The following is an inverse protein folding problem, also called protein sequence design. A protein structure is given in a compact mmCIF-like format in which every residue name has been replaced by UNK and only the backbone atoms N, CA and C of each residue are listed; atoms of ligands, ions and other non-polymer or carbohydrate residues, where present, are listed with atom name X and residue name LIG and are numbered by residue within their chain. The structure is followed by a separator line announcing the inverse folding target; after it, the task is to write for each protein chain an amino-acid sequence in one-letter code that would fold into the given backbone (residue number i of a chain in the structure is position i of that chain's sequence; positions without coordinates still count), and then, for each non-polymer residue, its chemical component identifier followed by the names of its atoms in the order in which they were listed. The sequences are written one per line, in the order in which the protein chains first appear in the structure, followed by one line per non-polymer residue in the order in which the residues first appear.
data_IF_843033716659
#
_entry.id   IF_843033716659
#
_cell.length_a   1.000
_cell.length_b   1.000
_cell.length_c   1.000
_cell.angle_alpha   90.00
_cell.angle_beta   90.00
_cell.angle_gamma   90.00
#
_symmetry.space_group_name_H-M   'P 1'
#
loop_
_entity.id
_entity.type
_entity.pdbx_description
1 polymer ?
#
# COMPACT_ATOMS: atom_id res chain seq x y z
N UNK A 1 -2.48 19.66 11.95
CA UNK A 1 -2.50 19.40 10.35
C UNK A 1 -2.84 17.91 10.28
N UNK A 2 -3.48 17.78 9.53
CA UNK A 2 -4.18 16.13 9.18
C UNK A 2 -3.10 15.20 8.73
N UNK A 3 -2.55 13.76 9.36
CA UNK A 3 -1.94 13.00 9.07
C UNK A 3 -1.96 12.48 7.19
N UNK A 4 -1.07 12.00 6.62
CA UNK A 4 -1.12 11.49 5.09
C UNK A 4 -1.26 10.22 5.41
N UNK A 5 -2.39 9.95 4.43
CA UNK A 5 -2.67 8.77 4.26
C UNK A 5 -2.09 8.20 3.35
N UNK A 6 -1.36 7.22 2.85
CA UNK A 6 -0.80 6.43 1.77
C UNK A 6 -1.15 4.59 1.93
N UNK A 7 -1.58 4.65 0.39
CA UNK A 7 -2.02 3.31 -0.28
C UNK A 7 -0.47 2.23 -0.20
N UNK A 8 -0.31 1.47 -0.15
CA UNK A 8 0.57 0.39 -0.42
C UNK A 8 0.31 -0.87 -1.05
N UNK A 9 0.07 -0.83 -2.37
CA UNK A 9 -0.06 -2.09 -3.19
C UNK A 9 1.15 -2.95 -3.56
N UNK A 10 0.70 -4.34 -3.85
CA UNK A 10 1.64 -4.89 -3.95
C UNK A 10 1.04 -6.33 -3.87
N UNK A 11 2.35 -6.87 -4.93
CA UNK A 11 1.97 -8.96 -4.93
C UNK A 11 1.84 -9.71 -3.92
N UNK A 12 0.96 -10.24 -3.36
CA UNK A 12 0.82 -11.82 -2.54
C UNK A 12 1.82 -12.51 -2.86
N UNK A 13 2.55 -12.49 -4.05
CA UNK A 13 3.24 -13.39 -4.37
C UNK A 13 4.80 -12.59 -4.71
N UNK A 14 5.42 -12.28 -3.97
CA UNK A 14 6.35 -10.92 -4.17
C UNK A 14 8.10 -11.07 -3.96
N UNK A 15 9.09 -10.99 -4.64
CA UNK A 15 10.18 -11.58 -4.76
C UNK A 15 11.08 -11.02 -3.12
N UNK A 16 12.35 -11.74 -2.81
CA UNK A 16 12.70 -11.23 -1.50
C UNK A 16 13.56 -9.96 -1.79
N UNK A 17 13.84 -8.73 -2.70
CA UNK A 17 13.99 -7.75 -2.67
C UNK A 17 12.79 -7.16 -3.07
N UNK A 18 11.65 -7.75 -2.85
CA UNK A 18 10.52 -6.62 -3.35
C UNK A 18 9.99 -6.89 -2.19
N UNK A 19 9.71 -7.60 -0.68
CA UNK A 19 9.16 -8.09 0.45
C UNK A 19 10.73 -6.70 1.04
N UNK A 20 11.81 -6.76 1.31
CA UNK A 20 12.40 -6.16 1.53
C UNK A 20 11.90 -4.27 1.69
N UNK A 21 11.78 -4.02 0.25
CA UNK A 21 11.31 -2.86 -0.03
C UNK A 21 10.21 -2.21 0.32
N UNK A 22 9.30 -3.29 0.48
CA UNK A 22 8.08 -2.93 1.27
C UNK A 22 8.14 -2.98 2.94
N UNK A 23 8.99 -4.03 3.56
CA UNK A 23 9.24 -3.63 4.58
C UNK A 23 9.74 -1.90 5.06
N UNK A 24 10.75 -1.58 3.89
CA UNK A 24 11.21 -0.39 4.22
C UNK A 24 10.77 0.95 4.05
N UNK A 25 9.70 0.58 2.84
CA UNK A 25 8.72 1.75 2.93
C UNK A 25 7.63 2.07 4.23
N UNK A 26 6.76 0.53 4.68
CA UNK A 26 6.42 1.08 5.66
C UNK A 26 7.01 1.80 7.25
N UNK A 27 8.32 0.99 7.19
CA UNK A 27 9.16 1.73 8.18
C UNK A 27 9.52 3.10 8.29
N UNK A 28 9.72 3.35 6.62
CA UNK A 28 10.03 4.93 6.90
C UNK A 28 8.58 6.15 6.82
N UNK A 29 7.13 4.98 6.19
CA UNK A 29 6.03 5.82 6.20
C UNK A 29 5.60 6.16 7.55
N UNK A 30 5.76 5.13 8.48
CA UNK A 30 5.22 4.99 10.38
C UNK A 30 6.66 6.03 10.86
N UNK A 31 7.34 5.89 10.61
CA UNK A 31 8.31 7.28 10.76
C UNK A 31 7.80 8.55 10.89
N UNK A 32 7.57 8.73 9.54
CA UNK A 32 6.94 10.07 9.02
C UNK A 32 5.09 10.51 9.27
N UNK A 33 4.94 9.49 10.33
CA UNK A 33 3.39 9.91 11.03
C UNK A 33 2.24 9.22 9.83
N UNK A 34 2.35 9.00 9.22
CA UNK A 34 1.77 8.31 8.45
C UNK A 34 0.88 7.09 8.47
N UNK A 35 -0.25 7.40 7.81
CA UNK A 35 -0.89 5.99 7.95
C UNK A 35 -0.96 5.10 6.75
N UNK A 36 -0.62 3.99 7.29
CA UNK A 36 -0.71 2.80 6.01
C UNK A 36 -2.25 2.16 5.33
N UNK A 37 -2.35 2.19 4.68
CA UNK A 37 -3.44 1.43 4.04
C UNK A 37 -2.89 0.59 3.06
N UNK A 38 -3.67 -0.89 3.28
CA UNK A 38 -3.47 -2.00 2.52
C UNK A 38 -4.38 -3.14 2.11
N UNK A 39 -4.07 -3.87 1.48
CA UNK A 39 -5.62 -4.89 1.46
C UNK A 39 -5.60 -6.31 2.86
N UNK A 40 -4.37 -6.02 3.49
CA UNK A 40 -4.74 -6.73 4.46
C UNK A 40 -3.70 -8.10 4.69
N UNK A 41 -3.45 -8.84 3.52
CA UNK A 41 -3.38 -10.00 3.48
C UNK A 41 -1.34 -10.25 3.33
N UNK A 42 -1.11 -11.55 2.76
CA UNK A 42 0.18 -11.65 2.67
C UNK A 42 1.19 -10.64 1.66
N UNK A 43 2.46 -11.28 1.22
CA UNK A 43 3.38 -10.33 0.46
C UNK A 43 3.46 -9.03 0.69
N UNK A 44 3.50 -8.17 -0.32
CA UNK A 44 4.03 -6.72 0.09
C UNK A 44 2.81 -6.33 1.28
N UNK A 45 1.77 -6.76 1.31
CA UNK A 45 0.79 -6.49 2.12
C UNK A 45 1.17 -6.81 3.81
N UNK A 46 1.80 -7.52 4.12
CA UNK A 46 2.41 -8.24 4.75
C UNK A 46 3.73 -7.88 5.54
N UNK A 47 4.42 -7.98 4.14
CA UNK A 47 5.53 -6.65 4.55
C UNK A 47 5.88 -5.28 5.00
N UNK A 48 5.08 -4.93 4.37
CA UNK A 48 4.93 -3.07 4.41
C UNK A 48 4.00 -2.50 5.93
N UNK A 49 3.21 -3.72 6.02
CA UNK A 49 2.57 -3.58 7.79
C UNK A 49 3.53 -3.71 8.64
N UNK A 50 3.98 -5.29 8.39
CA UNK A 50 5.30 -5.75 9.38
C UNK A 50 6.56 -4.26 9.42
N UNK A 51 6.96 -3.68 8.83
CA UNK A 51 7.54 -2.85 8.81
C UNK A 51 7.25 -1.28 9.59
N UNK A 52 5.93 -0.72 9.04
CA UNK A 52 5.20 -0.29 9.47
C UNK A 52 4.82 -0.25 11.21
N UNK A 53 4.72 -1.94 11.32
CA UNK A 53 4.91 -1.75 13.00
C UNK A 53 5.99 -1.92 13.51
N UNK A 54 6.80 -2.09 13.35
CA UNK A 54 7.85 -2.21 13.73
C UNK A 54 8.69 -0.80 14.97
N UNK A 55 8.05 0.32 13.83
CA UNK A 55 7.91 1.69 14.40
C UNK A 55 6.65 2.57 15.28
N UNK A 56 5.86 1.25 15.44
CA UNK A 56 4.75 1.65 16.20
C UNK A 56 3.43 2.57 15.15
N UNK A 57 3.64 2.16 13.60
CA UNK A 57 3.10 2.83 13.44
C UNK A 57 1.12 2.44 13.10
N UNK A 58 0.45 3.27 12.50
CA UNK A 58 -0.83 2.82 12.27
C UNK A 58 -0.64 2.28 10.89
N UNK A 59 -1.49 0.68 10.69
CA UNK A 59 -1.64 0.09 9.46
C UNK A 59 -3.00 -0.20 9.44
N UNK A 60 -3.65 -0.05 8.26
CA UNK A 60 -4.98 -0.19 7.83
C UNK A 60 -5.46 -1.16 6.74
N UNK A 61 -5.69 -2.59 7.39
CA UNK A 61 -6.33 -3.24 6.35
C UNK A 61 -7.47 -3.25 5.79
N UNK A 62 -7.53 -3.05 4.34
CA UNK A 62 -9.29 -3.23 3.81
C UNK A 62 -9.27 -4.34 3.21
N UNK A 63 -10.04 -5.60 4.10
CA UNK A 63 -10.53 -6.70 3.39
C UNK A 63 -11.66 -7.10 2.61
N UNK A 64 -11.26 -7.89 1.88
CA UNK A 64 -12.38 -8.24 0.68
C UNK A 64 -13.75 -8.79 1.53
N UNK A 65 -13.58 -9.86 2.22
CA UNK A 65 -14.62 -10.23 2.57
C UNK A 65 -15.86 -10.17 4.30
N UNK A 66 -16.50 -10.50 4.25
CA UNK A 66 -17.62 -10.35 5.23
C UNK A 66 -16.65 -10.34 6.71
N UNK A 67 -15.73 -10.86 6.57
CA UNK A 67 -15.43 -11.30 7.97
C UNK A 67 -13.41 -10.97 7.87
N UNK A 68 -12.90 -11.14 9.17
CA UNK A 68 -11.41 -10.85 8.77
C UNK A 68 -10.59 -12.04 9.21
N UNK A 69 -10.96 -13.39 8.21
CA UNK A 69 -10.47 -14.25 8.63
C UNK A 69 -9.32 -14.28 7.28
N UNK A 70 -7.92 -14.37 7.73
CA UNK A 70 -6.75 -14.37 6.87
C UNK A 70 -5.93 -13.19 6.96
N UNK A 71 -6.39 -11.69 7.84
CA UNK A 71 -5.77 -10.95 8.20
C UNK A 71 -4.73 -11.39 8.69
N UNK A 72 -3.49 -10.09 7.93
CA UNK A 72 -1.85 -10.42 8.33
C UNK A 72 -1.83 -10.14 9.74
N UNK A 73 -1.08 -10.37 11.01
CA UNK A 73 -1.21 -9.85 12.23
C UNK A 73 -0.26 -8.71 12.75
N UNK A 74 -0.08 -7.72 11.94
CA UNK A 74 0.85 -6.96 11.81
C UNK A 74 -0.17 -5.87 11.60
N UNK A 75 -1.38 -5.70 11.47
CA UNK A 75 -2.31 -4.64 11.32
C UNK A 75 -2.84 -4.08 12.30
N UNK A 76 -2.66 -2.73 12.29
CA UNK A 76 -3.76 -1.84 13.54
C UNK A 76 -5.12 -2.12 13.76
N UNK A 77 -5.76 -1.83 12.46
CA UNK A 77 -7.15 -2.34 12.12
C UNK A 77 -7.57 -2.72 11.15
N UNK A 78 -8.18 -3.83 11.20
CA UNK A 78 -8.70 -4.68 9.94
C UNK A 78 -9.86 -4.71 9.98
N UNK A 79 -10.37 -3.86 8.50
CA UNK A 79 -11.76 -3.61 8.16
C UNK A 79 -12.27 -4.40 7.01
N UNK A 80 -13.31 -5.50 7.21
CA UNK A 80 -14.51 -6.33 6.50
C UNK A 80 -14.87 -5.33 5.58
N UNK A 81 -15.14 -5.75 4.40
CA UNK A 81 -15.74 -4.72 3.57
C UNK A 81 -17.05 -5.44 3.01
N UNK A 82 -16.74 -6.78 2.91
CA UNK A 82 -17.91 -7.49 1.94
C UNK A 82 -17.97 -7.41 0.37
N UNK A 83 -16.54 -6.48 0.54
CA UNK A 83 -17.13 -6.09 -1.25
C UNK A 83 -16.47 -6.72 -2.36
N UNK A 84 -16.02 -8.15 -1.70
CA UNK A 84 -15.06 -8.55 -2.72
C UNK A 84 -13.81 -7.81 -3.41
N UNK A 85 -13.09 -8.05 -4.45
CA UNK A 85 -12.03 -7.37 -5.22
C UNK A 85 -12.20 -5.31 -5.14
N UNK A 86 -13.60 -5.17 -4.95
CA UNK A 86 -14.15 -3.74 -5.09
C UNK A 86 -13.46 -3.18 -3.64
N UNK A 87 -12.82 -3.91 -3.19
CA UNK A 87 -12.34 -3.66 -1.63
C UNK A 87 -11.24 -2.64 -2.28
N UNK A 88 -10.94 -2.90 -3.45
CA UNK A 88 -9.52 -2.15 -3.93
C UNK A 88 -9.70 -0.72 -4.50
N UNK A 89 -10.76 -0.41 -4.51
CA UNK A 89 -11.59 0.57 -5.08
C UNK A 89 -11.54 1.66 -3.56
N UNK A 90 -11.98 1.34 -2.58
CA UNK A 90 -12.17 2.07 -1.10
C UNK A 90 -10.48 2.22 -0.74
N UNK A 91 -9.24 1.33 -1.10
CA UNK A 91 -8.18 1.44 -0.43
C UNK A 91 -7.25 2.99 -1.29
N UNK A 92 -7.47 3.11 -2.76
CA UNK A 92 -6.88 4.04 -3.66
C UNK A 92 -8.12 5.35 -2.88
N UNK A 93 -9.29 5.28 -2.88
CA UNK A 93 -10.15 6.21 -2.24
C UNK A 93 -9.74 6.97 -1.11
N UNK A 94 -9.41 6.31 0.09
CA UNK A 94 -8.82 6.55 0.92
C UNK A 94 -7.73 7.11 1.31
N UNK A 95 -6.92 6.96 0.40
CA UNK A 95 -5.50 7.42 0.44
C UNK A 95 -5.45 9.06 -0.58
N UNK A 96 -3.91 9.45 0.12
CA UNK A 96 -3.81 10.89 -0.90
C UNK A 96 -3.01 10.56 -1.46
N UNK A 97 -2.15 9.20 -1.62
CA UNK A 97 -1.46 8.71 -2.80
C UNK A 97 -0.71 7.14 -2.86
N UNK A 98 -0.16 6.72 -3.54
CA UNK A 98 -0.33 5.49 -3.74
C UNK A 98 0.98 4.63 -3.66
N UNK A 99 1.74 3.75 -3.19
CA UNK A 99 3.08 3.40 -3.37
C UNK A 99 2.75 1.77 -3.91
N UNK A 100 3.16 1.87 -4.90
CA UNK A 100 3.27 0.22 -5.74
C UNK A 100 4.14 -0.62 -5.69
N UNK A 101 4.48 -2.07 -5.43
CA UNK A 101 5.60 -2.67 -5.30
C UNK A 101 4.85 -4.32 -5.92
N UNK A 102 5.94 -4.52 -7.18
CA UNK A 102 5.39 -6.04 -7.51
C UNK A 102 4.62 -5.83 -8.51
N UNK A 103 4.42 -7.12 -9.29
CA UNK A 103 3.36 -6.99 -10.00
C UNK A 103 2.03 -8.16 -10.20
N UNK A 104 1.51 -7.60 -9.46
CA UNK A 104 0.10 -9.10 -9.71
C UNK A 104 -0.90 -7.92 -9.99
N UNK A 105 -2.11 -8.97 -10.24
CA UNK A 105 -3.17 -8.85 -11.12
C UNK A 105 -4.31 -7.29 -10.54
N UNK A 106 -4.20 -7.81 -9.08
CA UNK A 106 -4.94 -6.94 -7.62
C UNK A 106 -4.16 -5.42 -8.17
N UNK A 107 -3.24 -5.68 -7.88
CA UNK A 107 -2.05 -4.19 -8.37
C UNK A 107 -1.90 -3.58 -9.17
N UNK A 108 -2.54 -4.22 -9.93
CA UNK A 108 -2.75 -3.47 -11.63
C UNK A 108 -3.71 -2.76 -11.50
N UNK A 109 -4.61 -3.54 -10.75
CA UNK A 109 -6.27 -3.14 -10.64
C UNK A 109 -6.75 -1.34 -9.86
N UNK A 110 -5.23 -1.44 -8.09
CA UNK A 110 -5.31 -1.01 -7.61
C UNK A 110 -5.12 0.35 -8.50
N UNK A 111 -3.61 0.17 -9.47
CA UNK A 111 -3.10 1.25 -9.80
C UNK A 111 -3.64 1.90 -11.10
N UNK A 112 -5.02 1.08 -11.87
CA UNK A 112 -5.71 1.56 -12.80
C UNK A 112 -6.84 2.48 -12.27
N UNK A 113 -7.27 2.31 -10.51
CA UNK A 113 -8.30 2.78 -10.41
C UNK A 113 -8.10 4.06 -9.76
N UNK A 114 -6.26 4.14 -9.03
CA UNK A 114 -6.04 5.12 -8.34
C UNK A 114 -5.64 6.55 -9.15
N UNK A 115 -4.92 5.96 -11.06
CA UNK A 115 -5.06 6.92 -11.82
C UNK A 115 -6.46 7.43 -12.29
N UNK A 116 -7.27 6.36 -12.00
CA UNK A 116 -8.95 6.93 -12.65
C UNK A 116 -9.26 8.02 -11.58
N UNK A 117 -8.51 7.90 -10.52
CA UNK A 117 -9.54 9.18 -9.07
C UNK A 117 -8.51 10.01 -8.93
N UNK A 118 -7.26 10.14 -10.01
CA UNK A 118 -6.14 11.38 -9.72
C UNK A 118 -4.84 11.30 -9.05
N UNK A 119 -5.21 10.41 -7.89
CA UNK A 119 -4.39 9.64 -7.61
C UNK A 119 -2.83 9.55 -7.81
N UNK A 120 -1.76 10.22 -7.06
CA UNK A 120 -0.51 10.10 -7.92
C UNK A 120 -0.33 7.97 -7.18
N UNK A 121 0.74 7.99 -8.11
CA UNK A 121 0.95 6.46 -8.17
C UNK A 121 2.49 6.56 -8.50
N UNK A 122 3.28 5.84 -7.37
CA UNK A 122 5.00 5.83 -7.72
C UNK A 122 5.05 4.43 -7.55
N UNK A 123 5.61 4.02 -8.37
CA UNK A 123 5.99 2.79 -8.98
C UNK A 123 7.25 2.34 -8.48
N UNK A 124 7.50 1.08 -7.59
CA UNK A 124 8.77 0.95 -7.08
C UNK A 124 8.84 -0.58 -7.90
N UNK A 125 9.52 -0.69 -8.60
CA UNK A 125 9.70 -2.60 -9.43
C UNK A 125 8.20 -2.87 -9.55
N UNK A 126 7.40 -1.98 -10.53
CA UNK A 126 5.97 -2.55 -10.25
C UNK A 126 5.61 -2.55 -12.09
N UNK A 127 4.47 -2.76 -12.33
CA UNK A 127 4.14 -2.56 -13.87
C UNK A 127 4.44 -1.85 -14.61
N UNK A 128 4.71 -1.78 -15.89
CA UNK A 128 5.44 -0.47 -16.73
C UNK A 128 3.71 0.11 -17.23
N UNK A 129 3.44 1.12 -16.60
CA UNK A 129 2.19 1.81 -17.25
C UNK A 129 2.01 3.02 -17.34
N UNK A 130 1.77 4.19 -18.49
CA UNK A 130 1.53 4.85 -18.30
C UNK A 130 1.09 6.23 -17.36
N UNK A 131 1.89 7.08 -17.10
CA UNK A 131 1.17 8.03 -15.85
C UNK A 131 1.99 7.79 -14.55
N UNK A 132 2.11 6.48 -14.41
CA UNK A 132 3.14 6.17 -13.30
C UNK A 132 4.30 6.83 -12.89
N UNK A 133 4.65 7.36 -11.93
CA UNK A 133 5.90 8.06 -11.60
C UNK A 133 6.71 6.57 -11.17
N UNK A 134 7.79 6.40 -11.72
CA UNK A 134 8.97 5.68 -11.44
C UNK A 134 9.65 6.10 -10.31
N UNK A 135 10.01 5.22 -9.09
CA UNK A 135 10.85 5.48 -8.26
C UNK A 135 12.12 4.60 -8.07
N UNK A 136 13.13 4.77 -7.67
CA UNK A 136 14.06 3.64 -7.93
C UNK A 136 14.50 2.94 -5.91
N UNK A 137 14.29 3.46 -4.90
CA UNK A 137 14.49 3.36 -3.23
C UNK A 137 12.96 3.73 -2.61
N UNK A 138 12.92 2.31 -2.00
CA UNK A 138 11.97 3.01 -0.72
C UNK A 138 11.93 4.33 -0.27
N UNK A 139 13.11 5.39 -0.13
CA UNK A 139 13.32 6.37 0.37
C UNK A 139 12.61 7.32 -0.56
N UNK A 140 12.85 7.51 -1.49
CA UNK A 140 12.55 8.19 -2.80
C UNK A 140 10.81 7.97 -3.04
N UNK A 141 10.10 6.79 -2.84
CA UNK A 141 9.15 6.40 -2.67
C UNK A 141 7.98 6.89 -1.57
N UNK A 142 8.91 6.80 -0.48
CA UNK A 142 8.22 7.73 1.15
C UNK A 142 8.19 8.85 0.63
N UNK A 143 9.23 9.71 0.67
CA UNK A 143 9.56 11.03 0.06
C UNK A 143 8.64 11.41 -0.77
N UNK A 144 8.52 10.98 -1.84
CA UNK A 144 7.44 11.66 -3.02
C UNK A 144 5.95 11.42 -2.47
N UNK A 145 5.72 10.34 -2.14
CA UNK A 145 4.32 10.16 -1.83
C UNK A 145 3.70 10.63 -0.21
N UNK A 146 4.73 11.44 0.54
CA UNK A 146 4.65 12.44 1.25
C UNK A 146 4.03 14.00 0.90
N UNK A 147 5.02 14.02 -0.01
CA UNK A 147 4.97 15.30 -0.72
C UNK A 147 4.31 15.81 -1.64
N UNK A 148 3.07 14.86 -1.97
CA UNK A 148 2.15 14.93 -3.33
C UNK A 148 0.76 15.52 -2.83
N UNK A 149 0.85 16.37 -3.85
CA UNK A 149 -0.62 17.20 -3.43
C UNK A 149 -2.28 16.02 -4.12
#
# INVERSE_FOLDING_TARGET
MSRRYVAVCGASEATPSQLDAAREVGRLLAKSGAVVINGGFGGVMDAVSEGAASEGGTVVGILPDSDRVGANTHLTLALATGLGQGRNAVIVTAADSVIAIGQGWGTLSEIALARRLDRPVFALDTWDVQGLEVVKTPAEAVKRALEAN
#
